data_IF_379457436807
#
_entry.id   IF_379457436807
#
_cell.length_a   1.000
_cell.length_b   1.000
_cell.length_c   1.000
_cell.angle_alpha   90.00
_cell.angle_beta   90.00
_cell.angle_gamma   90.00
#
_symmetry.space_group_name_H-M   'P 1'
#
loop_
_entity.id
_entity.type
_entity.pdbx_description
1 polymer ?
#
# COMPACT_ATOMS: atom_id res chain seq x y z
N UNK A 1 13.74 3.00 -5.10
CA UNK A 1 12.86 1.67 -4.91
C UNK A 1 12.92 1.81 -3.39
N UNK A 2 11.68 1.36 -2.85
CA UNK A 2 11.56 1.54 -1.59
C UNK A 2 11.55 0.28 -0.99
N UNK A 3 12.16 0.17 -0.18
CA UNK A 3 13.16 -1.27 0.62
C UNK A 3 11.90 -0.86 2.18
N UNK A 4 11.61 -2.06 2.11
CA UNK A 4 10.51 -2.38 2.87
C UNK A 4 10.85 -3.53 4.12
N UNK A 5 10.64 -3.00 5.11
CA UNK A 5 11.37 -4.25 6.27
C UNK A 5 10.13 -5.17 6.69
N UNK A 6 9.21 -5.42 5.73
CA UNK A 6 8.24 -6.40 6.52
C UNK A 6 8.13 -7.83 6.94
N UNK A 7 8.99 -8.62 6.46
CA UNK A 7 9.36 -9.58 6.87
C UNK A 7 9.63 -9.88 8.10
N UNK A 8 10.32 -9.00 8.75
CA UNK A 8 11.07 -8.86 10.06
C UNK A 8 10.04 -8.26 10.90
N UNK A 9 8.98 -7.60 10.65
CA UNK A 9 7.83 -7.32 11.86
C UNK A 9 7.27 -8.18 12.48
N UNK A 10 7.08 -7.69 13.62
CA UNK A 10 6.23 -9.08 14.69
C UNK A 10 4.67 -8.71 14.06
N UNK A 11 3.77 -9.85 14.44
CA UNK A 11 2.84 -9.76 14.40
C UNK A 11 1.37 -9.16 14.87
N UNK A 12 2.08 -8.70 15.88
CA UNK A 12 1.55 -6.91 16.38
C UNK A 12 2.51 -5.96 16.61
N UNK A 13 2.35 -5.13 15.61
CA UNK A 13 3.45 -4.21 15.80
C UNK A 13 3.82 -3.51 17.49
N UNK A 14 4.93 -3.50 17.50
CA UNK A 14 4.97 -2.48 18.84
C UNK A 14 6.16 -1.22 18.14
N UNK A 15 5.20 -0.25 18.37
CA UNK A 15 6.03 0.62 17.74
C UNK A 15 7.03 1.26 18.28
N UNK A 16 8.11 1.25 17.75
CA UNK A 16 9.31 1.96 18.59
C UNK A 16 9.33 3.32 18.29
N UNK A 17 10.04 4.33 19.11
CA UNK A 17 9.45 5.27 18.95
C UNK A 17 10.30 6.19 17.65
N UNK A 18 11.19 5.54 17.19
CA UNK A 18 11.34 6.12 15.84
C UNK A 18 10.55 5.17 14.40
N UNK A 19 9.97 4.71 15.03
CA UNK A 19 8.78 3.93 13.44
C UNK A 19 7.29 4.68 13.80
N UNK A 20 7.12 4.73 12.27
CA UNK A 20 5.37 4.75 11.91
C UNK A 20 5.01 4.03 11.14
N UNK A 21 4.22 3.95 11.23
CA UNK A 21 2.54 3.07 10.39
C UNK A 21 2.85 3.75 9.09
N UNK A 22 3.01 3.49 8.16
CA UNK A 22 2.93 3.71 6.52
C UNK A 22 1.90 2.97 5.92
N UNK A 23 0.76 3.73 5.72
CA UNK A 23 -0.29 3.20 4.74
C UNK A 23 -0.03 3.46 3.30
N UNK A 24 0.25 2.26 2.13
CA UNK A 24 1.18 2.00 1.02
C UNK A 24 -0.15 3.05 -0.25
N UNK A 25 -1.79 2.82 0.43
CA UNK A 25 -2.49 4.07 -0.24
C UNK A 25 -2.77 4.40 0.94
N UNK A 26 -2.38 5.77 1.06
CA UNK A 26 -2.66 7.08 1.92
C UNK A 26 -3.75 7.30 2.30
N UNK A 27 -4.12 7.07 3.59
CA UNK A 27 -5.49 7.04 4.41
C UNK A 27 -6.39 8.40 3.72
N UNK A 28 -6.17 9.27 3.57
CA UNK A 28 -6.30 10.51 3.95
C UNK A 28 -6.09 12.02 2.90
N UNK A 29 -4.67 11.35 2.09
CA UNK A 29 -4.28 12.01 0.96
C UNK A 29 -5.41 12.24 -0.34
N UNK A 30 -5.68 13.34 -0.87
CA UNK A 30 -6.27 13.97 -1.64
C UNK A 30 -5.50 13.69 -3.00
N UNK A 31 -4.31 13.48 -3.03
CA UNK A 31 -3.44 12.59 -3.96
C UNK A 31 -3.84 10.92 -4.56
N UNK A 32 -4.50 10.28 -3.14
CA UNK A 32 -5.03 9.03 -3.29
C UNK A 32 -6.09 8.81 -3.47
N UNK A 33 -7.07 9.70 -3.93
CA UNK A 33 -8.07 9.66 -3.74
C UNK A 33 -8.83 8.11 -4.93
N UNK A 34 -8.39 8.31 -6.30
CA UNK A 34 -8.39 6.72 -7.02
C UNK A 34 -8.16 5.69 -6.53
N UNK A 35 -6.74 5.51 -6.01
CA UNK A 35 -6.65 3.87 -5.29
C UNK A 35 -7.34 4.04 -3.95
N UNK A 36 -7.63 4.99 -2.61
CA UNK A 36 -8.66 4.75 -2.35
C UNK A 36 -9.99 4.07 -2.45
N UNK A 37 -10.36 4.80 -4.09
CA UNK A 37 -11.78 4.55 -4.46
C UNK A 37 -11.73 3.01 -4.79
N UNK A 38 -10.86 2.31 -5.67
CA UNK A 38 -10.33 1.26 -5.74
C UNK A 38 -10.57 0.08 -4.60
N UNK A 39 -9.49 0.35 -3.63
CA UNK A 39 -9.53 -0.24 -2.18
C UNK A 39 -10.83 -0.82 -1.74
N UNK A 40 -11.96 0.73 -1.75
CA UNK A 40 -12.96 0.23 -1.55
C UNK A 40 -13.97 -0.65 -2.11
N UNK A 41 -14.16 -0.40 -3.36
CA UNK A 41 -14.52 -1.43 -4.31
C UNK A 41 -13.86 -2.95 -4.18
N UNK A 42 -13.06 -2.88 -3.89
CA UNK A 42 -12.03 -4.45 -3.71
C UNK A 42 -12.15 -5.08 -2.22
N UNK A 43 -13.14 -4.16 -1.35
CA UNK A 43 -13.65 -4.61 -0.23
C UNK A 43 -12.24 -4.91 0.68
N UNK A 44 -11.33 -4.05 0.46
CA UNK A 44 -9.58 -3.95 1.04
C UNK A 44 -9.47 -2.48 2.04
N UNK A 45 -9.46 -3.24 3.36
CA UNK A 45 -9.50 -1.88 4.52
C UNK A 45 -8.42 -1.17 4.48
N UNK A 46 -8.99 0.29 4.20
CA UNK A 46 -7.28 0.92 4.43
C UNK A 46 -6.28 0.78 5.27
N UNK A 47 -7.00 0.30 6.29
CA UNK A 47 -5.98 0.21 7.53
C UNK A 47 -5.64 -1.17 7.71
N UNK A 48 -6.01 -2.49 6.97
CA UNK A 48 -5.84 -3.55 7.16
C UNK A 48 -4.68 -3.83 6.98
N UNK A 49 -3.45 -4.69 7.44
CA UNK A 49 -2.48 -5.26 7.13
C UNK A 49 -1.74 -5.19 6.08
N UNK A 50 -2.55 -5.79 4.91
CA UNK A 50 -1.75 -5.63 3.13
C UNK A 50 -1.38 -4.50 2.86
N UNK A 51 -2.08 -3.33 3.35
CA UNK A 51 -1.65 -2.01 3.22
C UNK A 51 -0.81 -1.55 3.93
N UNK A 52 -0.63 -1.78 4.74
CA UNK A 52 0.38 -1.06 6.40
C UNK A 52 1.41 -1.71 6.41
N UNK A 53 2.49 -0.85 6.99
CA UNK A 53 3.76 -1.25 6.59
C UNK A 53 4.20 -0.48 7.85
N UNK A 54 5.18 -0.95 9.17
CA UNK A 54 5.94 -0.14 10.02
C UNK A 54 7.46 0.36 9.29
N UNK A 55 8.25 1.70 9.13
CA UNK A 55 8.85 2.01 8.12
C UNK A 55 9.55 3.33 9.53
N UNK A 56 11.15 3.10 9.38
CA UNK A 56 11.49 4.38 10.26
C UNK A 56 11.13 5.94 9.88
N UNK A 57 11.13 6.76 10.56
CA UNK A 57 10.39 7.55 10.96
C UNK A 57 11.20 8.89 9.14
N UNK A 58 12.16 8.57 9.24
CA UNK A 58 12.76 9.45 8.20
C UNK A 58 12.64 8.94 6.72
N UNK A 59 12.53 7.57 6.68
CA UNK A 59 12.18 6.56 5.60
C UNK A 59 10.25 6.97 5.30
N UNK A 60 9.67 7.07 6.38
CA UNK A 60 8.46 6.98 6.01
C UNK A 60 7.88 8.42 5.18
N UNK A 61 8.76 10.14 6.25
CA UNK A 61 8.43 10.81 5.24
C UNK A 61 8.65 11.46 3.98
N UNK A 62 10.69 10.62 3.61
CA UNK A 62 10.54 10.75 2.75
C UNK A 62 9.51 10.21 1.55
N UNK A 63 9.01 9.06 1.66
CA UNK A 63 8.55 8.48 0.68
C UNK A 63 6.79 9.19 0.60
N UNK A 64 6.49 10.60 1.30
CA UNK A 64 5.44 11.33 1.00
C UNK A 64 5.71 12.57 -0.22
N UNK A 65 6.11 11.41 -1.61
CA UNK A 65 5.76 13.07 -2.51
C UNK A 65 5.11 12.85 -4.00
N UNK A 66 5.03 13.55 -4.04
CA UNK A 66 4.08 13.67 -5.25
C UNK A 66 4.56 11.90 -6.46
N UNK A 67 5.64 11.72 -7.12
CA UNK A 67 5.90 10.69 -7.58
C UNK A 67 5.75 9.32 -6.65
N UNK A 68 5.93 8.77 -5.44
CA UNK A 68 4.96 8.12 -4.89
C UNK A 68 4.00 7.81 -4.89
N UNK A 69 3.12 8.77 -4.81
CA UNK A 69 1.77 8.94 -4.74
C UNK A 69 1.42 8.57 -6.59
N UNK A 70 1.98 8.63 -7.21
CA UNK A 70 1.43 8.41 -8.62
C UNK A 70 2.37 7.25 -9.16
N UNK A 71 3.19 6.24 -8.23
CA UNK A 71 3.72 4.91 -8.91
C UNK A 71 2.92 4.17 -7.76
N UNK A 72 2.24 4.29 -6.83
CA UNK A 72 1.01 3.63 -5.97
C UNK A 72 0.10 3.60 -7.20
N UNK A 73 -0.49 4.56 -7.45
CA UNK A 73 -1.69 5.07 -8.41
C UNK A 73 -1.27 4.28 -9.23
N UNK A 74 -0.70 4.48 -9.92
CA UNK A 74 -0.19 3.61 -11.23
C UNK A 74 -0.30 1.94 -11.23
N UNK A 75 -0.04 1.65 -10.15
CA UNK A 75 0.22 0.41 -10.07
C UNK A 75 -0.88 -0.31 -9.75
N UNK A 76 -1.51 0.14 -8.71
CA UNK A 76 -2.94 -0.14 -7.84
C UNK A 76 -3.85 -0.01 -9.44
N UNK A 77 -4.03 0.93 -9.98
CA UNK A 77 -4.38 0.80 -11.61
C UNK A 77 -4.21 -0.15 -12.19
N UNK A 78 -2.97 -0.29 -12.84
CA UNK A 78 -2.88 -1.36 -13.28
C UNK A 78 -3.72 -2.86 -12.80
N UNK A 79 -2.73 -3.43 -11.61
CA UNK A 79 -3.41 -4.48 -10.98
C UNK A 79 -5.11 -4.65 -11.29
N UNK A 80 -6.02 -3.55 -11.25
CA UNK A 80 -7.32 -3.58 -11.14
C UNK A 80 -7.66 -3.98 -12.79
N UNK A 81 -6.88 -3.25 -13.58
CA UNK A 81 -7.11 -3.06 -14.62
C UNK A 81 -6.81 -4.73 -15.48
N UNK A 82 -5.82 -5.20 -15.11
CA UNK A 82 -5.21 -6.59 -15.57
C UNK A 82 -6.09 -8.13 -15.52
N UNK A 83 -7.38 -7.58 -14.79
CA UNK A 83 -8.06 -8.60 -14.61
C UNK A 83 -9.38 -8.17 -15.32
N UNK A 84 -10.29 -9.85 -15.74
CA UNK A 84 -11.54 -8.98 -16.41
C UNK A 84 -12.13 -8.45 -15.36
N UNK A 85 -12.90 -7.37 -15.99
CA UNK A 85 -13.90 -6.44 -15.29
C UNK A 85 -14.85 -7.32 -14.97
N UNK A 86 -15.04 -6.62 -13.72
CA UNK A 86 -15.92 -7.29 -12.57
C UNK A 86 -15.58 -8.80 -11.80
N UNK A 87 -14.70 -8.98 -11.96
CA UNK A 87 -13.61 -9.95 -11.27
C UNK A 87 -13.00 -9.46 -10.57
N UNK A 88 -13.43 -9.32 -9.07
CA UNK A 88 -13.13 -8.65 -8.17
C UNK A 88 -12.30 -9.40 -7.31
N UNK A 89 -11.79 -11.30 -7.41
CA UNK A 89 -11.39 -11.68 -6.83
C UNK A 89 -10.10 -11.76 -7.30
N UNK A 90 -10.19 -11.85 -8.69
CA UNK A 90 -8.53 -11.43 -9.43
C UNK A 90 -7.90 -10.20 -9.55
N UNK A 91 -9.03 -9.11 -9.24
CA UNK A 91 -8.27 -8.21 -8.94
C UNK A 91 -8.08 -7.33 -7.54
N UNK A 92 -8.38 -7.74 -6.21
CA UNK A 92 -7.95 -8.13 -5.34
C UNK A 92 -6.88 -9.16 -5.08
N UNK A 93 -6.48 -10.00 -5.97
CA UNK A 93 -5.24 -10.86 -5.99
C UNK A 93 -4.11 -10.33 -6.52
N UNK A 94 -4.51 -9.45 -7.50
CA UNK A 94 -3.36 -8.57 -8.34
C UNK A 94 -3.15 -7.67 -7.44
N UNK A 95 -3.97 -6.93 -6.84
CA UNK A 95 -3.63 -5.48 -5.88
C UNK A 95 -2.72 -6.00 -4.83
N UNK A 96 -3.01 -6.85 -4.31
CA UNK A 96 -2.23 -7.63 -2.84
C UNK A 96 -0.98 -8.42 -3.28
N UNK A 97 -0.86 -8.67 -4.46
CA UNK A 97 0.23 -9.44 -4.93
C UNK A 97 1.60 -8.18 -5.53
N UNK A 98 0.47 -7.31 -5.88
CA UNK A 98 2.10 -5.66 -6.06
C UNK A 98 1.87 -5.29 -4.77
N UNK A 99 1.50 -5.39 -3.80
CA UNK A 99 1.81 -4.58 -2.46
C UNK A 99 3.25 -6.00 -1.79
N UNK A 100 2.57 -7.12 -1.79
CA UNK A 100 3.84 -7.92 -1.32
C UNK A 100 5.16 -8.06 -1.92
N UNK A 101 5.43 -7.51 -3.45
CA UNK A 101 6.39 -6.97 -3.79
C UNK A 101 6.61 -5.86 -3.39
N UNK A 102 6.51 -4.80 -3.41
CA UNK A 102 6.78 -3.59 -2.66
C UNK A 102 7.17 -3.95 -0.88
N UNK A 103 6.95 -4.41 -0.36
CA UNK A 103 6.87 -5.37 1.08
C UNK A 103 8.56 -6.05 0.77
N UNK A 104 8.94 -6.44 0.04
CA UNK A 104 10.24 -7.26 0.16
C UNK A 104 11.35 -6.80 -0.39
N UNK A 105 11.09 -5.53 -1.19
CA UNK A 105 12.29 -4.63 -1.72
C UNK A 105 12.65 -3.99 -0.26
#
# INVERSE_FOLDING_TARGET
MIVLVTSLMPKKPSYRSDEELHHIVAHTSKRSIISQGILADLDIGINSEENTVLLKTGLHRRLHTNAYYLYVEFMIISAYLSAPPGNIEQQKTNVKKHWKQLKIN
#
